data_IF_896017110441
#
_entry.id   IF_896017110441
#
_cell.length_a   1.000
_cell.length_b   1.000
_cell.length_c   1.000
_cell.angle_alpha   90.00
_cell.angle_beta   90.00
_cell.angle_gamma   90.00
#
_symmetry.space_group_name_H-M   'P 1'
#
loop_
_entity.id
_entity.type
_entity.pdbx_description
1 polymer ?
#
# COMPACT_ATOMS: atom_id res chain seq x y z
N UNK A 1 2.88 21.25 -19.19
CA UNK A 1 4.11 20.84 -18.28
C UNK A 1 3.95 19.68 -19.84
N UNK A 2 5.45 19.73 -20.40
CA UNK A 2 4.95 18.40 -21.22
C UNK A 2 6.07 16.82 -20.25
N UNK A 3 5.87 15.53 -21.13
CA UNK A 3 6.03 14.70 -20.70
C UNK A 3 7.51 14.14 -20.74
N UNK A 4 8.43 15.00 -21.53
CA UNK A 4 9.60 15.32 -21.70
C UNK A 4 10.65 16.10 -20.18
N UNK A 5 9.37 16.97 -19.40
CA UNK A 5 10.43 18.06 -19.25
C UNK A 5 9.67 17.22 -17.32
N UNK A 6 8.99 16.53 -17.06
CA UNK A 6 8.55 15.51 -16.04
C UNK A 6 9.40 14.28 -16.09
N UNK A 7 9.69 14.40 -16.97
CA UNK A 7 10.97 12.83 -17.17
C UNK A 7 12.37 13.65 -16.83
N UNK A 8 12.85 14.98 -17.29
CA UNK A 8 14.07 15.67 -16.97
C UNK A 8 14.17 15.97 -15.64
N UNK A 9 12.78 16.67 -15.20
CA UNK A 9 12.78 16.82 -13.38
C UNK A 9 13.02 15.86 -12.17
N UNK A 10 12.15 14.65 -12.76
CA UNK A 10 12.14 13.76 -12.30
C UNK A 10 13.28 12.57 -11.98
N UNK A 11 14.55 12.78 -13.21
CA UNK A 11 15.21 11.34 -13.29
C UNK A 11 16.20 10.94 -12.41
N UNK A 12 16.31 11.66 -10.97
CA UNK A 12 17.05 11.46 -10.06
C UNK A 12 16.12 10.75 -9.06
N UNK A 13 15.38 10.96 -8.77
CA UNK A 13 13.93 10.17 -8.23
C UNK A 13 13.40 8.89 -8.74
N UNK A 14 12.89 9.21 -10.13
CA UNK A 14 12.14 7.85 -10.46
C UNK A 14 12.24 8.03 -11.54
N UNK A 15 13.45 7.86 -12.48
CA UNK A 15 14.05 8.06 -13.70
C UNK A 15 13.29 6.69 -14.63
N UNK A 16 12.23 7.24 -15.83
CA UNK A 16 11.77 6.63 -16.71
C UNK A 16 9.81 6.41 -16.17
N UNK A 17 10.28 6.46 -15.16
CA UNK A 17 8.36 6.78 -14.20
C UNK A 17 7.99 7.65 -14.30
N UNK A 18 6.48 7.64 -14.86
CA UNK A 18 5.54 8.62 -14.32
C UNK A 18 4.72 8.45 -13.62
N UNK A 19 4.52 8.81 -12.26
CA UNK A 19 3.14 8.43 -11.57
C UNK A 19 2.10 9.06 -12.10
N UNK A 20 1.15 8.77 -11.71
CA UNK A 20 -0.43 9.74 -12.19
C UNK A 20 -1.39 8.90 -10.68
N UNK A 21 -2.38 9.52 -10.72
CA UNK A 21 -3.37 9.98 -9.54
C UNK A 21 -4.87 9.74 -11.11
N UNK A 22 -5.80 8.82 -10.00
CA UNK A 22 -6.99 8.69 -11.00
C UNK A 22 -8.33 9.24 -9.78
N UNK A 23 -7.78 9.20 -8.70
CA UNK A 23 -8.95 9.27 -7.69
C UNK A 23 -8.30 10.12 -6.32
N UNK A 24 -8.30 11.66 -6.50
CA UNK A 24 -7.55 12.40 -5.15
C UNK A 24 -8.06 12.11 -3.86
N UNK A 25 -9.26 11.40 -3.59
CA UNK A 25 -10.35 11.13 -2.42
C UNK A 25 -9.22 10.08 -2.05
N UNK A 26 -9.83 9.09 -2.48
CA UNK A 26 -9.28 7.41 -2.10
C UNK A 26 -7.57 7.50 -2.14
N UNK A 27 -6.94 7.78 -3.20
CA UNK A 27 -5.29 8.29 -3.11
C UNK A 27 -4.77 9.20 -2.15
N UNK A 28 -5.56 9.47 -1.72
CA UNK A 28 -5.22 11.16 -0.58
C UNK A 28 -3.81 10.35 0.10
N UNK A 29 -3.50 9.33 0.68
CA UNK A 29 -2.51 8.93 1.70
C UNK A 29 -1.41 8.87 0.61
N UNK A 30 -1.41 8.49 -0.27
CA UNK A 30 -0.13 7.76 -1.26
C UNK A 30 -0.17 9.67 -2.16
N UNK A 31 -0.57 10.31 -2.11
CA UNK A 31 -0.55 11.61 -2.57
C UNK A 31 0.02 12.25 -1.68
N UNK A 32 -0.26 12.24 -0.54
CA UNK A 32 0.50 12.89 0.78
C UNK A 32 2.21 12.54 0.92
N UNK A 33 2.09 11.06 0.70
CA UNK A 33 3.37 10.52 0.61
C UNK A 33 4.68 10.73 -0.37
N UNK A 34 3.43 11.05 -1.31
CA UNK A 34 4.30 11.75 -2.71
C UNK A 34 5.09 13.28 -1.83
N UNK A 35 3.80 13.31 -1.92
CA UNK A 35 4.27 15.12 -1.53
C UNK A 35 5.77 15.34 -0.21
N UNK A 36 5.51 14.31 0.40
CA UNK A 36 6.28 14.27 1.64
C UNK A 36 7.58 13.96 1.25
N UNK A 37 7.78 13.12 0.22
CA UNK A 37 9.64 12.92 -0.51
C UNK A 37 9.30 13.56 -1.72
N UNK A 38 9.05 15.15 -1.53
CA UNK A 38 9.17 15.49 -2.86
C UNK A 38 9.16 14.94 -4.37
N UNK A 39 7.94 13.90 -4.40
CA UNK A 39 7.85 13.48 -5.57
C UNK A 39 6.37 14.20 -6.30
N UNK A 40 7.26 13.97 -7.59
CA UNK A 40 5.43 14.48 -8.62
C UNK A 40 4.89 13.04 -8.90
N UNK A 41 3.75 13.53 -9.26
CA UNK A 41 2.36 13.15 -9.56
C UNK A 41 1.42 13.76 -10.64
N UNK A 42 0.89 13.06 -12.01
CA UNK A 42 0.04 13.31 -12.63
C UNK A 42 -1.17 13.32 -12.42
N UNK A 43 -2.04 14.56 -12.38
CA UNK A 43 -4.15 13.81 -12.44
C UNK A 43 -3.90 13.14 -14.30
N UNK A 44 -4.56 11.89 -13.71
CA UNK A 44 -4.92 11.49 -15.21
C UNK A 44 -6.32 10.80 -14.51
N UNK A 45 -7.59 10.98 -14.23
CA UNK A 45 -9.09 10.65 -13.69
C UNK A 45 -10.23 10.59 -15.14
N UNK A 46 -9.55 11.05 -16.51
CA UNK A 46 -10.59 10.84 -17.19
C UNK A 46 -10.62 9.37 -17.74
N UNK A 47 -11.75 9.16 -18.66
CA UNK A 47 -11.80 7.90 -19.23
C UNK A 47 -10.80 7.83 -20.24
N UNK A 48 -10.48 8.58 -21.41
CA UNK A 48 -9.62 8.69 -22.29
C UNK A 48 -7.91 8.48 -21.63
N UNK A 49 -7.58 8.76 -20.44
CA UNK A 49 -6.94 8.65 -19.92
C UNK A 49 -5.97 7.35 -20.30
N UNK A 50 -6.37 6.41 -19.83
CA UNK A 50 -5.54 5.02 -19.94
C UNK A 50 -5.81 4.76 -21.47
N UNK A 51 -6.44 4.85 -22.43
CA UNK A 51 -6.36 4.87 -23.57
C UNK A 51 -4.43 5.72 -24.06
N UNK A 52 -4.35 6.43 -23.68
CA UNK A 52 -3.58 7.76 -23.76
C UNK A 52 -2.23 7.21 -23.26
N UNK A 53 -2.24 6.70 -21.85
CA UNK A 53 -1.16 6.18 -21.58
C UNK A 53 -0.72 5.43 -21.99
N UNK A 54 -1.47 4.03 -22.93
CA UNK A 54 -0.97 2.89 -23.20
C UNK A 54 -0.50 3.71 -24.59
N UNK A 55 -1.11 4.66 -25.43
CA UNK A 55 -0.30 5.31 -26.49
C UNK A 55 1.05 5.98 -26.20
N UNK A 56 1.17 6.80 -25.45
CA UNK A 56 2.41 6.93 -24.63
C UNK A 56 3.47 6.01 -24.29
N UNK A 57 3.01 5.28 -23.46
CA UNK A 57 4.02 3.84 -22.97
C UNK A 57 4.78 3.32 -24.75
N UNK A 58 3.86 3.06 -25.48
CA UNK A 58 4.21 2.69 -27.21
C UNK A 58 5.17 3.42 -27.66
N UNK A 59 4.75 4.49 -28.05
CA UNK A 59 5.76 5.67 -28.28
C UNK A 59 7.31 6.27 -28.03
N UNK A 60 7.19 6.21 -26.66
CA UNK A 60 7.97 6.53 -25.69
C UNK A 60 8.82 5.24 -25.11
N UNK A 61 9.67 4.84 -26.11
CA UNK A 61 10.43 3.74 -25.60
C UNK A 61 10.70 3.79 -24.27
N UNK A 62 11.01 2.94 -23.32
CA UNK A 62 11.67 2.79 -21.65
C UNK A 62 10.86 3.83 -20.77
N UNK A 63 9.86 4.55 -21.10
CA UNK A 63 8.90 5.04 -20.01
C UNK A 63 8.01 4.35 -20.00
N UNK A 64 7.31 3.87 -18.47
CA UNK A 64 6.41 3.36 -17.74
C UNK A 64 5.56 4.10 -16.92
N UNK A 65 3.81 4.37 -17.53
CA UNK A 65 3.31 5.34 -16.26
C UNK A 65 2.91 4.11 -15.43
N UNK A 66 2.90 4.26 -13.70
CA UNK A 66 2.71 3.62 -12.43
C UNK A 66 1.91 4.65 -11.94
N UNK A 67 0.65 3.81 -11.49
CA UNK A 67 -0.06 4.79 -10.52
C UNK A 67 0.66 4.85 -9.50
N UNK A 68 -0.26 5.55 -8.41
CA UNK A 68 0.69 6.37 -6.99
C UNK A 68 0.80 5.37 -6.18
N UNK A 69 -0.19 4.35 -6.56
CA UNK A 69 -0.48 3.10 -5.34
C UNK A 69 -0.06 1.98 -5.52
N UNK A 70 0.67 1.78 -7.11
CA UNK A 70 1.31 0.45 -7.51
C UNK A 70 2.71 -0.18 -7.00
N UNK A 71 3.55 0.90 -7.03
CA UNK A 71 4.99 0.76 -6.54
C UNK A 71 5.24 2.09 -5.26
N UNK A 72 6.62 1.09 -5.26
CA UNK A 72 7.24 2.70 -4.00
C UNK A 72 8.79 2.74 -4.61
N UNK A 73 8.85 4.05 -4.87
CA UNK A 73 9.87 4.40 -5.43
C UNK A 73 10.98 4.05 -4.57
N UNK A 74 12.09 3.81 -4.63
CA UNK A 74 13.35 3.58 -3.94
C UNK A 74 13.72 5.56 -3.06
N UNK A 75 13.15 6.09 -3.72
CA UNK A 75 13.28 7.57 -2.85
C UNK A 75 12.30 7.88 -1.52
N UNK A 76 11.19 7.05 -1.61
CA UNK A 76 10.76 6.77 -0.40
C UNK A 76 11.15 5.85 0.79
N UNK A 77 12.15 5.02 0.54
CA UNK A 77 12.23 4.14 1.55
C UNK A 77 13.46 5.06 2.22
N UNK A 78 13.65 4.33 3.50
CA UNK A 78 15.09 4.77 3.96
C UNK A 78 16.31 4.16 3.97
N UNK A 79 17.42 4.54 3.30
CA UNK A 79 18.50 3.78 3.45
C UNK A 79 19.06 3.76 4.31
N UNK A 80 19.08 4.83 5.34
CA UNK A 80 20.05 4.43 6.61
C UNK A 80 19.51 3.87 7.45
N UNK A 81 18.43 2.93 7.28
CA UNK A 81 18.60 2.24 8.49
C UNK A 81 19.37 0.57 8.39
N UNK A 82 20.76 1.51 8.80
CA UNK A 82 22.11 0.46 8.82
C UNK A 82 21.66 -0.22 10.44
N UNK A 83 21.18 -0.98 9.91
CA UNK A 83 20.54 -2.66 10.77
C UNK A 83 21.46 -3.86 9.82
N UNK A 84 21.85 -4.96 10.56
CA UNK A 84 22.45 -5.86 10.07
C UNK A 84 21.79 -6.43 9.08
N UNK A 85 22.29 -7.01 7.82
CA UNK A 85 20.87 -7.50 7.08
C UNK A 85 19.94 -8.69 7.22
N UNK A 86 20.95 -9.38 8.75
CA UNK A 86 20.19 -10.47 9.28
C UNK A 86 18.85 -10.11 10.12
N UNK A 87 19.09 -8.93 10.81
CA UNK A 87 18.29 -8.60 11.65
C UNK A 87 17.31 -8.25 10.77
N UNK A 88 17.22 -7.32 9.85
CA UNK A 88 15.96 -7.00 9.02
C UNK A 88 15.21 -7.82 8.55
N UNK A 89 16.01 -8.83 7.97
CA UNK A 89 15.09 -10.61 7.50
C UNK A 89 14.38 -10.85 8.37
N UNK A 90 14.81 -10.92 9.79
CA UNK A 90 14.13 -11.68 11.13
C UNK A 90 13.08 -10.62 11.43
N UNK A 91 13.06 -9.35 11.36
CA UNK A 91 11.92 -8.56 11.81
C UNK A 91 11.03 -8.67 11.17
N UNK A 92 11.64 -8.73 9.29
CA UNK A 92 10.48 -9.00 8.14
C UNK A 92 9.83 -10.47 8.29
N UNK A 93 10.84 -11.10 8.43
CA UNK A 93 9.36 -12.46 8.46
C UNK A 93 8.77 -12.44 9.92
N UNK A 94 9.13 -12.17 10.93
CA UNK A 94 7.96 -11.92 12.17
C UNK A 94 6.81 -11.47 12.02
N UNK A 95 7.04 -10.00 10.98
CA UNK A 95 5.81 -9.12 10.86
C UNK A 95 4.65 -9.67 9.95
N UNK A 96 5.85 -10.38 8.81
CA UNK A 96 4.70 -11.08 7.83
C UNK A 96 3.93 -12.21 8.98
N UNK A 97 4.69 -13.16 9.22
CA UNK A 97 3.98 -14.21 10.01
C UNK A 97 2.81 -13.51 10.98
N UNK A 98 3.07 -12.39 12.02
CA UNK A 98 2.27 -11.97 12.81
C UNK A 98 1.01 -11.57 12.27
N UNK A 99 1.61 -10.88 11.28
CA UNK A 99 -0.31 -10.41 10.63
C UNK A 99 -0.11 -11.55 9.84
N UNK A 100 -0.10 -12.43 9.34
CA UNK A 100 -0.87 -13.56 8.49
C UNK A 100 -1.52 -14.90 9.52
N UNK A 101 -1.16 -14.66 10.75
CA UNK A 101 -1.56 -15.56 11.84
C UNK A 101 -2.79 -14.85 12.16
N UNK A 102 -2.89 -13.49 12.64
CA UNK A 102 -3.64 -12.19 13.19
C UNK A 102 -5.04 -12.16 11.98
N UNK A 103 -4.49 -11.89 10.93
CA UNK A 103 -5.24 -12.19 10.24
C UNK A 103 -6.25 -13.08 9.42
N UNK A 104 -5.91 -14.18 10.05
CA UNK A 104 -6.32 -15.51 8.94
C UNK A 104 -6.08 -15.72 7.59
N UNK A 105 -5.08 -15.05 6.64
CA UNK A 105 -5.02 -14.94 5.59
C UNK A 105 -3.59 -15.60 5.00
N UNK A 106 -2.58 -16.61 5.18
CA UNK A 106 -2.39 -17.17 4.40
C UNK A 106 -1.39 -16.85 3.25
N UNK A 107 -2.58 -16.65 2.47
CA UNK A 107 -2.48 -15.97 0.99
C UNK A 107 -2.11 -14.11 0.91
N UNK A 108 -2.23 -14.17 1.81
CA UNK A 108 -1.80 -12.13 1.62
C UNK A 108 -0.18 -12.26 1.59
N UNK A 109 -0.17 -11.77 0.28
CA UNK A 109 1.12 -11.19 -0.19
C UNK A 109 1.54 -9.53 0.90
N UNK A 110 2.79 -10.06 1.87
CA UNK A 110 2.56 -9.02 3.07
C UNK A 110 4.77 -8.50 2.49
N UNK A 111 4.81 -7.23 2.66
CA UNK A 111 6.17 -7.15 2.36
C UNK A 111 6.59 -6.09 3.64
N UNK A 112 7.89 -6.34 4.09
CA UNK A 112 8.20 -5.14 5.14
C UNK A 112 9.28 -4.04 4.23
N UNK A 113 8.77 -2.58 4.50
CA UNK A 113 9.76 -1.41 4.06
C UNK A 113 9.95 -0.53 5.00
N UNK A 114 11.19 0.00 5.01
CA UNK A 114 11.64 1.19 6.01
C UNK A 114 11.31 2.30 5.61
N UNK A 115 10.30 2.64 5.54
CA UNK A 115 9.51 3.96 4.97
C UNK A 115 9.77 5.42 5.80
N UNK A 116 10.72 6.70 4.80
CA UNK A 116 10.51 7.79 5.33
C UNK A 116 9.60 8.30 6.18
N UNK A 117 8.82 8.15 5.58
CA UNK A 117 7.10 8.30 6.43
C UNK A 117 6.96 7.61 7.45
N UNK A 118 7.17 7.84 8.82
CA UNK A 118 7.33 7.07 10.07
C UNK A 118 5.54 7.28 10.52
N UNK A 119 4.83 8.35 10.07
CA UNK A 119 3.30 8.05 10.07
C UNK A 119 2.09 6.91 9.91
N UNK A 120 2.57 6.15 8.95
CA UNK A 120 2.01 5.51 7.86
C UNK A 120 2.34 3.78 8.65
N UNK A 121 1.41 3.04 8.98
CA UNK A 121 1.71 1.71 9.67
C UNK A 121 1.48 1.01 8.83
N UNK A 122 0.89 1.50 7.83
CA UNK A 122 1.37 0.18 6.53
C UNK A 122 -0.13 0.61 5.34
N UNK A 123 0.17 0.23 4.30
CA UNK A 123 -0.36 0.70 2.91
C UNK A 123 -0.78 -0.52 1.91
N UNK A 124 -1.78 -0.96 1.30
CA UNK A 124 -1.48 -1.53 0.31
C UNK A 124 -1.24 -1.21 -1.17
N UNK A 125 0.11 -1.72 -1.89
CA UNK A 125 -0.56 -1.99 -3.71
C UNK A 125 -0.55 -2.67 -3.93
N UNK A 126 -1.01 -2.55 -5.67
CA UNK A 126 -1.54 -2.61 -6.60
C UNK A 126 -0.40 -2.86 -8.10
N UNK A 127 -0.03 -4.14 -8.55
CA UNK A 127 0.91 -3.89 -9.66
C UNK A 127 -0.10 -2.71 -10.51
N UNK A 128 0.64 -2.36 -11.25
CA UNK A 128 -0.02 -1.47 -12.35
C UNK A 128 -0.81 -2.57 -13.69
N UNK A 129 0.57 -3.62 -14.01
CA UNK A 129 -0.03 -5.16 -14.35
C UNK A 129 -1.42 -5.61 -13.99
N UNK A 130 -1.47 -5.90 -12.40
CA UNK A 130 -2.80 -6.59 -12.07
C UNK A 130 -3.83 -5.34 -12.44
N UNK A 131 -3.59 -4.04 -11.74
CA UNK A 131 -4.43 -3.38 -11.95
C UNK A 131 -5.14 -3.34 -13.36
N UNK A 132 -4.28 -2.91 -14.58
CA UNK A 132 -5.55 -3.43 -15.72
C UNK A 132 -5.57 -3.93 -16.13
N UNK A 133 -5.35 -5.49 -15.68
CA UNK A 133 -5.91 -7.01 -16.18
C UNK A 133 -7.47 -6.76 -15.65
N UNK A 134 -7.77 -6.54 -14.02
CA UNK A 134 -8.68 -6.29 -13.71
C UNK A 134 -9.65 -5.22 -13.98
N UNK A 135 -8.97 -3.47 -14.62
CA UNK A 135 -10.12 -3.09 -15.02
C UNK A 135 -10.26 -3.70 -16.57
N UNK A 136 -9.77 -4.50 -16.82
CA UNK A 136 -10.04 -5.20 -18.53
C UNK A 136 -11.57 -6.17 -18.32
N UNK A 137 -10.79 -6.82 -17.00
CA UNK A 137 -12.09 -7.96 -16.40
C UNK A 137 -13.45 -7.01 -16.25
N UNK A 138 -13.21 -6.02 -15.43
CA UNK A 138 -14.90 -5.81 -15.31
C UNK A 138 -15.23 -5.17 -16.62
N UNK A 139 -14.64 -5.10 -17.99
CA UNK A 139 -15.10 -4.00 -19.38
C UNK A 139 -15.38 -5.43 -20.27
N UNK A 140 -14.99 -6.31 -19.69
CA UNK A 140 -15.37 -7.93 -20.96
C UNK A 140 -16.33 -8.86 -19.60
N UNK A 141 -17.77 -7.81 -19.07
CA UNK A 141 -18.32 -8.41 -18.69
C UNK A 141 -18.05 -9.75 -16.84
N UNK A 142 -17.20 -9.02 -16.78
CA UNK A 142 -16.38 -10.17 -15.81
C UNK A 142 -16.38 -11.77 -15.99
N UNK A 143 -15.45 -11.90 -16.93
CA UNK A 143 -15.07 -12.81 -17.37
C UNK A 143 -13.86 -13.33 -16.25
N UNK A 144 -14.40 -14.30 -15.20
CA UNK A 144 -13.74 -14.63 -14.34
C UNK A 144 -12.73 -15.48 -14.99
N UNK A 145 -11.52 -15.05 -15.30
CA UNK A 145 -10.90 -16.37 -15.98
C UNK A 145 -10.33 -16.92 -14.36
N UNK A 146 -11.40 -18.12 -13.87
CA UNK A 146 -11.26 -19.19 -13.60
C UNK A 146 -10.59 -18.80 -11.67
N UNK A 147 -11.30 -17.47 -11.26
CA UNK A 147 -11.06 -17.34 -10.14
C UNK A 147 -9.51 -17.41 -10.00
N UNK A 148 -8.92 -17.23 -10.92
CA UNK A 148 -7.28 -17.04 -10.19
C UNK A 148 -6.49 -15.73 -10.67
N UNK A 149 -7.45 -15.29 -10.44
CA UNK A 149 -6.74 -12.77 -9.89
C UNK A 149 -6.90 -13.10 -8.65
N UNK A 150 -6.96 -14.01 -7.78
CA UNK A 150 -6.47 -13.66 -6.54
C UNK A 150 -6.10 -11.69 -6.49
N UNK A 151 -6.60 -11.09 -5.77
CA UNK A 151 -6.37 -9.63 -6.04
C UNK A 151 -4.72 -9.77 -5.78
N UNK A 152 -3.79 -9.10 -6.37
CA UNK A 152 -2.48 -9.46 -6.39
C UNK A 152 -1.98 -8.17 -5.42
N UNK A 153 -2.70 -7.75 -4.65
CA UNK A 153 -2.50 -6.75 -3.41
C UNK A 153 -1.66 -7.38 -2.40
N UNK A 154 -0.60 -6.10 -2.20
CA UNK A 154 0.34 -6.92 -1.42
C UNK A 154 0.20 -5.86 -0.57
N UNK A 155 0.18 -6.52 1.20
CA UNK A 155 0.47 -5.17 2.51
C UNK A 155 1.94 -4.65 2.26
N UNK A 156 2.12 -3.36 1.96
CA UNK A 156 3.26 -3.07 2.89
C UNK A 156 3.15 -2.54 4.24
N UNK A 157 3.89 -3.09 5.11
CA UNK A 157 4.45 -2.76 6.34
C UNK A 157 5.18 -1.89 6.55
N UNK A 158 5.22 -0.68 7.36
CA UNK A 158 6.32 0.61 7.40
C UNK A 158 7.15 -0.08 8.98
N UNK A 159 8.28 -0.59 8.79
CA UNK A 159 9.41 -1.26 9.89
C UNK A 159 9.94 0.06 10.34
N UNK A 160 9.77 1.43 9.94
CA UNK A 160 9.97 2.65 10.51
C UNK A 160 9.22 3.08 11.17
N UNK A 161 7.73 2.67 11.57
CA UNK A 161 6.58 3.47 12.02
C UNK A 161 6.60 2.61 13.64
N UNK A 162 6.23 3.43 14.59
CA UNK A 162 6.19 3.15 15.73
C UNK A 162 5.04 2.17 16.63
N UNK A 163 4.45 2.43 16.18
CA UNK A 163 2.83 1.26 16.19
C UNK A 163 3.72 0.07 15.81
N UNK A 164 3.99 -0.30 14.41
CA UNK A 164 4.68 -1.56 13.79
C UNK A 164 5.98 -1.97 14.67
N UNK A 165 6.30 -1.36 15.24
CA UNK A 165 7.59 -1.60 16.03
C UNK A 165 7.09 -2.25 17.54
N UNK A 166 5.66 -1.53 18.05
CA UNK A 166 5.11 -1.80 18.89
C UNK A 166 4.36 -3.54 18.98
N UNK A 167 4.11 -3.90 17.95
CA UNK A 167 3.51 -4.93 17.97
C UNK A 167 4.51 -5.92 17.77
N UNK A 168 5.59 -5.83 17.47
CA UNK A 168 6.85 -6.73 17.57
C UNK A 168 7.40 -6.90 19.12
N UNK A 169 7.31 -6.11 19.79
CA UNK A 169 7.58 -6.22 21.07
C UNK A 169 6.23 -6.64 22.46
N UNK A 170 5.28 -6.57 21.54
CA UNK A 170 4.02 -6.92 21.33
C UNK A 170 3.43 -8.79 21.59
N UNK A 171 4.04 -9.69 20.64
CA UNK A 171 4.01 -10.30 19.88
C UNK A 171 3.93 -12.11 21.03
N UNK A 172 4.70 -11.86 21.93
CA UNK A 172 5.33 -13.05 23.11
C UNK A 172 4.56 -12.63 24.07
N UNK A 173 3.39 -11.69 24.24
CA UNK A 173 2.97 -11.58 25.52
C UNK A 173 1.74 -11.96 25.76
N UNK A 174 1.62 -12.94 26.14
CA UNK A 174 -0.11 -13.96 26.09
C UNK A 174 -1.27 -12.82 26.53
N UNK A 175 -1.43 -12.42 27.71
CA UNK A 175 -1.96 -11.19 28.16
C UNK A 175 -2.57 -10.00 26.98
N UNK A 176 -1.85 -10.22 25.90
CA UNK A 176 -1.48 -8.82 24.95
C UNK A 176 -2.59 -9.45 23.48
N UNK A 177 -2.62 -11.07 23.50
CA UNK A 177 -2.85 -11.45 22.23
C UNK A 177 -4.15 -10.75 21.44
N UNK A 178 -5.06 -10.15 22.04
CA UNK A 178 -6.04 -10.11 21.53
C UNK A 178 -5.84 -8.53 21.30
N UNK A 179 -5.43 -7.62 21.53
CA UNK A 179 -4.82 -6.36 21.72
C UNK A 179 -4.20 -6.40 19.87
N UNK A 180 -3.11 -7.30 20.18
CA UNK A 180 -2.18 -7.34 18.51
C UNK A 180 -3.23 -8.05 17.78
N UNK A 181 -4.32 -8.78 17.83
CA UNK A 181 -5.21 -9.46 17.08
C UNK A 181 -6.01 -7.88 16.13
N UNK A 182 -6.45 -7.16 17.00
CA UNK A 182 -7.39 -5.92 16.98
C UNK A 182 -6.63 -4.75 15.83
N UNK A 183 -5.69 -4.55 16.61
CA UNK A 183 -4.82 -3.52 15.84
C UNK A 183 -4.29 -4.11 14.65
N UNK A 184 -3.57 -5.72 14.52
CA UNK A 184 -2.84 -5.95 13.17
C UNK A 184 -4.04 -5.92 12.14
N UNK A 185 -5.68 -6.75 12.26
CA UNK A 185 -7.12 -6.44 11.54
C UNK A 185 -7.13 -5.22 11.30
N UNK A 186 -6.96 -3.54 12.39
CA UNK A 186 -7.24 -2.44 12.40
C UNK A 186 -6.60 -1.98 11.00
N UNK A 187 -4.77 -2.20 10.88
CA UNK A 187 -3.98 -1.57 10.03
C UNK A 187 -4.08 -1.97 8.81
N UNK A 188 -4.73 -3.25 8.67
CA UNK A 188 -4.81 -4.00 7.27
C UNK A 188 -6.09 -3.38 6.57
N UNK A 189 -7.57 -3.30 7.62
CA UNK A 189 -8.52 -1.96 6.86
C UNK A 189 -8.36 -0.43 7.04
N UNK A 190 -7.99 -0.31 7.57
CA UNK A 190 -6.79 0.73 6.85
C UNK A 190 -6.36 1.40 5.82
N UNK A 191 -5.13 0.41 5.69
CA UNK A 191 -4.42 0.21 4.01
C UNK A 191 -5.19 -0.46 3.15
N UNK A 192 -6.48 -1.56 3.45
CA UNK A 192 -7.34 -1.37 2.17
C UNK A 192 -7.95 -0.38 1.96
N UNK A 193 -8.74 0.55 3.19
CA UNK A 193 -9.77 2.08 2.57
C UNK A 193 -9.07 3.15 1.99
N UNK A 194 -7.39 3.05 1.76
CA UNK A 194 -7.03 4.25 0.93
C UNK A 194 -6.82 3.37 -0.38
N UNK A 195 -6.84 2.14 -0.47
CA UNK A 195 -7.11 1.65 -1.84
C UNK A 195 -8.05 1.25 -2.60
N UNK A 196 -9.23 1.09 -1.41
CA UNK A 196 -10.43 0.82 -2.30
C UNK A 196 -11.40 0.87 -1.38
N UNK A 197 -12.84 1.08 -1.45
CA UNK A 197 -13.85 0.90 -0.39
C UNK A 197 -14.00 -0.73 0.15
N UNK A 198 -14.06 -0.46 1.34
CA UNK A 198 -14.64 -1.85 2.27
C UNK A 198 -15.56 -2.55 1.92
N UNK A 199 -16.08 -3.78 1.27
CA UNK A 199 -17.45 -4.66 1.86
C UNK A 199 -18.44 -4.03 2.48
N UNK A 200 -19.46 -4.34 2.53
CA UNK A 200 -20.56 -4.51 3.77
C UNK A 200 -20.10 -4.51 4.78
N UNK A 201 -19.11 -6.16 5.07
CA UNK A 201 -19.01 -6.90 6.21
C UNK A 201 -18.30 -6.23 6.38
N UNK A 202 -16.78 -6.37 5.78
CA UNK A 202 -15.48 -5.52 6.54
C UNK A 202 -15.59 -4.08 7.03
N UNK A 203 -16.70 -3.06 6.36
CA UNK A 203 -17.03 -2.10 6.72
C UNK A 203 -17.60 -1.82 8.29
N UNK A 204 -18.85 -3.20 8.60
CA UNK A 204 -19.13 -3.69 9.33
C UNK A 204 -18.31 -3.30 10.22
N UNK A 205 -17.67 -4.48 10.36
CA UNK A 205 -16.14 -5.05 11.63
C UNK A 205 -15.44 -4.07 11.60
N UNK A 206 -15.12 -3.29 10.72
CA UNK A 206 -14.15 -2.18 11.30
C UNK A 206 -14.57 -1.25 11.97
N UNK A 207 -15.93 -0.78 11.92
CA UNK A 207 -16.40 0.44 12.78
C UNK A 207 -16.95 -0.49 14.21
N UNK A 208 -17.11 -1.74 14.54
CA UNK A 208 -17.42 -2.31 15.48
C UNK A 208 -15.74 -2.09 16.29
N UNK A 209 -14.94 -2.52 15.58
CA UNK A 209 -13.43 -2.36 15.66
C UNK A 209 -12.93 -1.32 16.52
N UNK A 210 -13.73 -0.14 15.26
CA UNK A 210 -13.28 1.38 16.06
C UNK A 210 -13.56 1.77 17.51
N UNK A 211 -14.79 1.25 17.52
CA UNK A 211 -15.61 1.24 18.38
C UNK A 211 -15.10 0.91 19.85
N UNK A 212 -14.55 -0.32 19.94
CA UNK A 212 -13.80 -1.26 20.92
C UNK A 212 -12.58 -0.50 20.77
N UNK A 213 -11.51 -0.80 20.43
CA UNK A 213 -9.96 0.26 20.54
C UNK A 213 -10.43 1.92 21.08
N UNK A 214 -11.57 2.54 20.77
CA UNK A 214 -11.54 3.86 21.33
C UNK A 214 -12.36 3.46 22.79
N UNK A 215 -13.19 2.79 22.96
CA UNK A 215 -13.45 2.43 24.51
C UNK A 215 -12.20 1.53 25.22
N UNK A 216 -11.61 0.97 24.93
CA UNK A 216 -10.13 0.51 25.84
C UNK A 216 -9.50 1.36 26.05
N UNK A 217 -8.81 3.08 25.33
CA UNK A 217 -8.29 3.88 25.02
C UNK A 217 -8.90 4.63 26.23
N UNK A 218 -10.63 5.35 26.43
CA UNK A 218 -10.95 5.67 27.48
C UNK A 218 -11.60 5.54 28.60
N UNK A 219 -11.48 4.10 28.77
CA UNK A 219 -11.20 3.25 30.35
C UNK A 219 -10.10 3.26 30.68
N UNK A 220 -8.77 3.48 29.87
CA UNK A 220 -7.85 3.13 30.58
C UNK A 220 -7.10 1.73 30.63
N UNK A 221 -8.09 0.82 30.15
CA UNK A 221 -7.70 -0.62 29.74
C UNK A 221 -6.90 -1.13 28.69
#
# INVERSE_FOLDING_TARGET
>A
MSLKDYLERNKEKHENKVFYVTDEKQQAQYIKMFKDNDMEAVMMNTVIDTHFIQFLEMNESGVKFLRIDSDLSESMKDKETSSDENSQKEISENLEKLFKENLNNDKLKIKVEALKTATLPGMILMSEQARRIQEMSRMYGGFNFGGMYAEEETLVLNSNNGLIKSLLSLKDKEDRKEDVKLICEHIYDLAKMSHKQLEPDDMTRFIERSNSLLSKLASGQ
#
